data_IF_255314651569
#
_entry.id   IF_255314651569
#
_cell.length_a   1.000
_cell.length_b   1.000
_cell.length_c   1.000
_cell.angle_alpha   90.00
_cell.angle_beta   90.00
_cell.angle_gamma   90.00
#
_symmetry.space_group_name_H-M   'P 1'
#
loop_
_entity.id
_entity.type
_entity.pdbx_description
1 polymer ?
#
# COMPACT_ATOMS: atom_id res chain seq x y z
N UNK A 1 -27.19 -1.19 -0.21
CA UNK A 1 -26.42 -0.43 0.71
C UNK A 1 -27.63 0.29 1.45
N UNK A 2 -27.30 0.24 2.60
CA UNK A 2 -28.00 1.30 3.77
C UNK A 2 -27.27 2.29 3.39
N UNK A 3 -27.43 3.51 3.59
CA UNK A 3 -26.93 4.95 4.51
C UNK A 3 -25.46 4.55 5.44
N UNK A 4 -26.36 4.22 6.35
CA UNK A 4 -24.76 3.43 7.41
C UNK A 4 -23.60 3.20 6.92
N UNK A 5 -24.19 1.85 5.71
CA UNK A 5 -23.18 0.81 5.25
C UNK A 5 -21.90 1.55 3.78
N UNK A 6 -22.55 3.01 3.72
CA UNK A 6 -21.98 3.46 2.65
C UNK A 6 -21.14 4.29 3.73
N UNK A 7 -21.57 5.28 4.69
CA UNK A 7 -20.74 6.41 5.62
C UNK A 7 -19.90 5.16 6.37
N UNK A 8 -19.62 3.93 6.76
CA UNK A 8 -18.86 2.92 7.14
C UNK A 8 -17.53 2.88 5.67
N UNK A 9 -18.21 2.38 4.51
CA UNK A 9 -17.18 2.21 3.55
C UNK A 9 -16.11 3.70 3.28
N UNK A 10 -16.84 4.79 3.71
CA UNK A 10 -15.99 6.07 2.86
C UNK A 10 -15.47 6.60 4.35
N UNK A 11 -15.37 5.95 5.31
CA UNK A 11 -14.46 6.07 6.29
C UNK A 11 -13.53 4.97 6.52
N UNK A 12 -14.08 3.55 6.15
CA UNK A 12 -12.69 2.85 6.10
C UNK A 12 -11.84 3.50 4.85
N UNK A 13 -12.30 3.87 3.67
CA UNK A 13 -11.88 4.65 2.80
C UNK A 13 -10.93 6.17 2.98
N UNK A 14 -11.20 6.37 3.46
CA UNK A 14 -10.55 7.71 4.15
C UNK A 14 -9.34 7.07 5.26
N UNK A 15 -9.44 6.57 5.77
CA UNK A 15 -8.35 6.12 6.87
C UNK A 15 -7.58 4.93 6.04
N UNK A 16 -7.32 4.57 5.45
CA UNK A 16 -6.86 3.33 4.39
C UNK A 16 -5.94 4.74 3.76
N UNK A 17 -6.34 5.88 2.74
CA UNK A 17 -5.72 6.72 2.17
C UNK A 17 -4.84 7.62 3.08
N UNK A 18 -5.24 7.86 4.24
CA UNK A 18 -4.29 8.48 5.46
C UNK A 18 -2.91 7.80 5.31
N UNK A 19 -3.54 6.75 6.13
CA UNK A 19 -2.65 5.20 6.37
C UNK A 19 -1.47 5.45 5.14
N UNK A 20 -2.33 5.11 3.82
CA UNK A 20 -1.28 5.03 2.85
C UNK A 20 -0.46 6.18 2.26
N UNK A 21 -0.69 7.08 2.71
CA UNK A 21 0.03 8.49 3.14
C UNK A 21 1.33 8.43 3.55
N UNK A 22 0.89 8.19 4.91
CA UNK A 22 1.82 8.27 5.91
C UNK A 22 2.52 7.29 6.04
N UNK A 23 2.43 6.06 5.11
CA UNK A 23 3.59 4.76 5.06
C UNK A 23 4.48 4.85 4.13
N UNK A 24 3.98 5.82 2.85
CA UNK A 24 4.22 6.43 2.16
C UNK A 24 5.63 7.11 2.43
N UNK A 25 5.13 8.28 3.10
CA UNK A 25 6.24 8.74 3.66
C UNK A 25 6.92 8.41 4.68
N UNK A 26 6.60 7.33 5.49
CA UNK A 26 7.38 6.50 6.36
C UNK A 26 8.94 5.49 5.09
N UNK A 27 8.13 5.06 4.40
CA UNK A 27 9.33 4.20 3.33
C UNK A 27 10.33 5.22 2.96
N UNK A 28 10.02 7.00 2.90
CA UNK A 28 10.87 7.41 2.08
C UNK A 28 11.76 7.95 3.03
N UNK A 29 11.47 8.19 4.12
CA UNK A 29 12.36 8.82 5.54
C UNK A 29 13.19 7.28 6.25
N UNK A 30 12.31 6.06 6.35
CA UNK A 30 13.62 5.16 6.41
C UNK A 30 14.55 4.59 5.38
N UNK A 31 14.45 4.75 4.12
CA UNK A 31 15.08 4.42 2.97
C UNK A 31 16.41 5.24 3.17
N UNK A 32 15.74 7.01 3.09
CA UNK A 32 16.91 8.08 3.38
C UNK A 32 17.71 7.85 4.45
N UNK A 33 16.88 7.74 5.64
CA UNK A 33 17.78 7.73 6.70
C UNK A 33 19.24 6.25 6.60
N UNK A 34 18.40 4.81 6.09
CA UNK A 34 18.89 3.52 6.13
C UNK A 34 20.38 4.07 4.64
N UNK A 35 19.88 4.85 3.92
CA UNK A 35 21.18 5.09 2.88
C UNK A 35 22.44 5.78 3.10
N UNK A 36 21.66 6.97 3.97
CA UNK A 36 22.86 7.87 4.34
C UNK A 36 23.75 7.41 5.47
N UNK A 37 22.86 6.62 6.62
CA UNK A 37 23.97 6.34 7.89
C UNK A 37 23.80 5.20 8.21
N UNK A 38 23.48 3.87 7.65
CA UNK A 38 23.63 2.70 7.77
C UNK A 38 24.08 1.74 6.67
N UNK A 39 23.79 1.52 5.42
CA UNK A 39 23.44 1.03 4.57
C UNK A 39 24.02 2.07 3.29
N UNK A 40 25.04 1.73 2.82
CA UNK A 40 25.41 1.95 1.63
C UNK A 40 25.04 1.72 0.38
N UNK A 41 24.23 0.43 0.07
CA UNK A 41 23.50 0.04 -1.18
C UNK A 41 22.58 0.68 -1.00
N UNK A 42 21.98 1.14 -2.23
CA UNK A 42 20.40 1.98 -2.00
C UNK A 42 19.55 1.02 -2.24
N UNK A 43 19.49 -0.60 -3.20
CA UNK A 43 18.67 -1.32 -3.17
C UNK A 43 18.76 -2.28 -1.69
N UNK A 44 19.49 -2.58 -1.07
CA UNK A 44 18.87 -3.47 0.02
C UNK A 44 18.78 -2.34 1.17
N UNK A 45 18.99 -0.94 1.30
CA UNK A 45 17.89 0.25 1.87
C UNK A 45 16.85 0.31 1.85
N UNK A 46 16.32 -0.06 0.48
CA UNK A 46 14.89 0.05 -0.14
C UNK A 46 13.76 -1.14 0.18
N UNK A 47 14.24 -2.16 0.28
CA UNK A 47 14.55 -3.64 0.87
C UNK A 47 13.96 -3.68 2.20
N UNK A 48 14.91 -3.15 3.04
CA UNK A 48 14.43 -3.03 4.29
C UNK A 48 13.60 -1.93 4.75
N UNK A 49 13.59 -0.77 4.08
CA UNK A 49 12.43 0.53 4.02
C UNK A 49 11.23 0.19 3.87
N UNK A 50 10.88 -0.76 2.57
CA UNK A 50 9.75 -1.72 2.19
C UNK A 50 8.94 -2.89 2.99
N UNK A 51 9.90 -3.61 3.90
CA UNK A 51 9.50 -4.70 4.42
C UNK A 51 9.36 -4.00 6.01
N UNK A 52 9.71 -2.70 6.47
CA UNK A 52 9.31 -2.05 7.67
C UNK A 52 8.14 -1.33 7.14
N UNK A 53 8.20 -0.47 6.10
CA UNK A 53 6.31 0.45 5.98
C UNK A 53 5.51 -0.66 5.57
N UNK A 54 5.80 -2.01 5.00
CA UNK A 54 4.27 -3.17 4.78
C UNK A 54 4.02 -3.48 5.74
N UNK A 55 5.17 -3.72 6.89
CA UNK A 55 4.19 -4.20 8.36
C UNK A 55 3.59 -3.12 9.17
N UNK A 56 4.47 -1.69 9.25
CA UNK A 56 3.79 -0.65 10.00
C UNK A 56 2.34 -0.26 9.00
N UNK A 57 2.00 -0.49 7.76
CA UNK A 57 0.77 -0.82 6.79
C UNK A 57 -0.22 -1.51 7.17
N UNK A 58 0.30 -2.99 7.55
CA UNK A 58 -0.35 -3.85 8.19
C UNK A 58 -1.14 -3.57 9.38
N UNK A 59 -0.27 -3.41 10.19
CA UNK A 59 -0.48 -3.22 11.81
C UNK A 59 -1.61 -1.73 11.88
N UNK A 60 -1.19 -0.74 10.88
CA UNK A 60 -2.66 -0.05 11.04
C UNK A 60 -3.75 0.18 10.11
N UNK A 61 -3.47 -0.50 9.42
CA UNK A 61 -4.72 -1.04 8.44
C UNK A 61 -5.73 -1.96 9.03
N UNK A 62 -4.88 -2.81 9.72
CA UNK A 62 -5.75 -3.73 10.36
C UNK A 62 -6.17 -3.07 11.71
N UNK A 63 -5.70 -2.67 12.72
CA UNK A 63 -6.40 -2.00 13.95
C UNK A 63 -6.76 -0.72 13.72
N UNK A 64 -6.96 0.34 12.82
CA UNK A 64 -7.52 1.44 12.49
C UNK A 64 -8.29 1.15 11.32
N UNK A 65 -7.69 1.25 10.25
CA UNK A 65 -8.95 1.66 8.96
C UNK A 65 -9.94 0.64 8.63
N UNK A 66 -9.86 -0.40 8.99
CA UNK A 66 -10.98 -1.73 8.76
C UNK A 66 -11.25 -2.60 10.23
N UNK A 67 -10.52 -2.08 11.41
CA UNK A 67 -10.74 -1.88 13.03
C UNK A 67 -10.57 -3.84 13.14
N UNK A 68 -10.22 -4.27 12.89
CA UNK A 68 -10.05 -5.65 12.58
C UNK A 68 -8.89 -6.70 13.89
N UNK A 69 -8.91 -7.45 14.10
CA UNK A 69 -7.93 -8.02 14.57
C UNK A 69 -6.32 -8.42 14.51
N UNK A 70 -5.41 -8.36 14.69
CA UNK A 70 -4.20 -8.85 14.27
C UNK A 70 -4.23 -10.45 14.43
N UNK A 71 -4.18 -11.16 13.28
CA UNK A 71 -4.10 -12.42 13.14
C UNK A 71 -2.95 -12.70 12.50
N UNK A 72 -2.55 -14.33 12.02
CA UNK A 72 -1.75 -14.64 11.37
C UNK A 72 -2.72 -14.67 9.93
N UNK A 73 -3.78 -14.89 9.94
CA UNK A 73 -4.68 -15.20 8.58
C UNK A 73 -5.16 -13.78 8.29
N UNK A 74 -4.87 -12.81 8.80
CA UNK A 74 -5.18 -11.25 8.39
C UNK A 74 -3.66 -11.09 7.25
N UNK A 75 -2.47 -11.08 8.32
CA UNK A 75 -1.89 -11.09 7.76
C UNK A 75 -1.35 -11.89 6.78
N UNK A 76 -1.16 -12.70 6.31
CA UNK A 76 -1.18 -13.95 4.83
C UNK A 76 -2.27 -13.21 4.07
N UNK A 77 -3.51 -13.02 4.09
CA UNK A 77 -4.00 -12.11 3.38
C UNK A 77 -3.69 -10.68 2.88
N UNK A 78 -3.22 -9.81 3.67
CA UNK A 78 -2.73 -8.69 3.37
C UNK A 78 -1.37 -9.01 2.54
N UNK A 79 -0.54 -9.78 3.03
CA UNK A 79 0.82 -9.80 2.11
C UNK A 79 0.38 -10.35 0.86
N UNK A 80 -0.67 -10.76 0.65
CA UNK A 80 -1.23 -11.55 -0.86
C UNK A 80 -1.86 -10.51 -1.32
N UNK A 81 -2.42 -9.91 -0.60
CA UNK A 81 -3.11 -8.58 -1.26
C UNK A 81 -1.62 -7.14 -1.91
N UNK A 82 -0.68 -6.99 -0.72
CA UNK A 82 0.44 -6.45 -0.99
C UNK A 82 1.30 -6.88 -2.39
N UNK A 83 1.59 -8.48 -1.94
CA UNK A 83 1.97 -8.80 -3.56
C UNK A 83 1.17 -8.58 -4.82
N UNK A 84 0.30 -8.94 -4.51
CA UNK A 84 -0.85 -8.63 -6.09
C UNK A 84 -0.86 -7.13 -6.55
N UNK A 85 -0.70 -5.99 -5.60
CA UNK A 85 -0.74 -4.93 -5.69
C UNK A 85 1.45 -4.84 -6.47
N UNK A 86 1.63 -4.81 -6.01
CA UNK A 86 2.93 -4.99 -6.46
C UNK A 86 3.30 -5.12 -7.82
N UNK A 87 2.74 -6.77 -8.22
CA UNK A 87 2.73 -7.04 -9.76
C UNK A 87 1.87 -6.27 -10.66
N UNK A 88 0.65 -5.87 -10.01
CA UNK A 88 -0.45 -4.82 -10.54
C UNK A 88 0.47 -3.33 -10.98
N UNK A 89 1.24 -2.64 -9.90
CA UNK A 89 1.81 -1.69 -10.29
C UNK A 89 3.02 -2.15 -11.45
N UNK A 90 4.21 -2.86 -11.19
CA UNK A 90 4.94 -3.07 -12.26
C UNK A 90 3.82 -3.53 -13.52
N UNK A 91 2.40 -4.51 -14.03
CA UNK A 91 2.25 -4.11 -15.16
C UNK A 91 1.58 -2.67 -15.48
N UNK A 92 1.40 -1.83 -14.72
CA UNK A 92 0.24 -0.90 -15.28
C UNK A 92 1.67 0.39 -15.95
N UNK A 93 2.98 0.28 -14.68
CA UNK A 93 3.91 1.06 -15.72
C UNK A 93 4.56 0.48 -16.58
N UNK A 94 4.55 -0.73 -16.86
CA UNK A 94 4.89 -1.04 -18.22
C UNK A 94 4.22 -0.90 -19.08
N UNK A 95 2.92 -0.65 -19.06
CA UNK A 95 1.87 -0.74 -19.81
C UNK A 95 2.13 0.93 -20.04
N UNK A 96 2.11 1.71 -19.05
CA UNK A 96 1.83 3.02 -19.48
C UNK A 96 3.73 3.62 -19.83
N UNK A 97 4.84 2.60 -20.54
CA UNK A 97 5.83 3.02 -21.05
C UNK A 97 5.83 2.35 -22.29
N UNK A 98 4.86 1.55 -22.64
CA UNK A 98 4.78 0.80 -23.77
C UNK A 98 3.44 1.54 -24.73
N UNK A 99 3.08 2.09 -23.78
CA UNK A 99 1.79 3.03 -24.51
C UNK A 99 2.70 4.82 -24.63
N UNK A 100 4.14 4.46 -24.60
CA UNK A 100 4.44 5.39 -24.98
C UNK A 100 4.46 6.71 -24.08
N UNK A 101 3.91 6.93 -22.37
CA UNK A 101 3.47 7.68 -22.14
C UNK A 101 4.32 8.16 -21.38
N UNK A 102 4.74 9.42 -20.81
CA UNK A 102 5.63 10.34 -20.32
C UNK A 102 5.70 9.95 -18.49
N UNK A 103 6.69 9.74 -18.34
CA UNK A 103 6.98 8.59 -17.31
C UNK A 103 5.87 9.07 -15.53
N UNK A 104 5.91 10.01 -15.52
CA UNK A 104 5.33 11.04 -14.69
C UNK A 104 3.72 10.47 -14.61
N UNK A 105 3.20 10.60 -15.85
CA UNK A 105 1.96 9.47 -15.94
C UNK A 105 1.25 8.67 -15.52
N UNK A 106 2.66 7.75 -15.94
CA UNK A 106 2.99 6.14 -15.33
C UNK A 106 2.55 6.21 -13.92
N UNK A 107 3.43 6.97 -13.21
CA UNK A 107 4.07 7.09 -11.84
C UNK A 107 2.19 7.27 -11.26
N UNK A 108 1.59 8.35 -11.89
CA UNK A 108 -0.17 9.30 -11.49
C UNK A 108 -0.73 8.05 -11.78
N UNK A 109 -0.87 7.06 -12.84
CA UNK A 109 -1.43 5.55 -12.97
C UNK A 109 -1.66 4.72 -11.97
N UNK A 110 -0.34 4.41 -11.19
CA UNK A 110 0.27 3.22 -10.37
C UNK A 110 -0.37 4.20 -8.72
N UNK A 111 -0.40 5.00 -9.20
CA UNK A 111 -0.51 6.11 -7.58
C UNK A 111 -2.16 5.86 -7.10
N UNK A 112 -2.94 5.81 -8.69
CA UNK A 112 -4.59 5.67 -8.43
C UNK A 112 -5.00 4.33 -8.48
N UNK A 113 -4.50 3.59 -9.03
CA UNK A 113 -5.15 2.36 -9.55
C UNK A 113 -4.40 1.14 -8.37
N UNK A 114 -3.31 1.18 -7.88
CA UNK A 114 -3.27 0.25 -6.00
C UNK A 114 -3.55 0.86 -5.48
N UNK A 115 -3.96 1.70 -4.84
CA UNK A 115 -4.75 2.04 -3.22
C UNK A 115 -6.06 1.99 -4.16
N UNK A 116 -7.08 2.01 -5.40
CA UNK A 116 -8.23 1.45 -5.29
C UNK A 116 -7.96 0.39 -5.25
N UNK A 117 -7.14 -0.67 -6.06
CA UNK A 117 -7.29 -2.09 -5.93
C UNK A 117 -7.24 -2.79 -4.52
N UNK A 118 -5.72 -1.79 -4.10
CA UNK A 118 -6.34 -3.07 -2.39
C UNK A 118 -7.10 -2.72 -1.31
N UNK A 119 -7.33 -1.76 -1.64
CA UNK A 119 -8.12 -1.25 -0.76
C UNK A 119 -10.11 -2.41 -0.79
N UNK A 120 -9.87 -2.38 -2.33
CA UNK A 120 -11.41 -3.48 -2.68
C UNK A 120 -10.70 -5.06 -2.08
N UNK A 121 -9.70 -5.09 -2.37
CA UNK A 121 -9.60 -6.59 -1.88
C UNK A 121 -9.19 -7.21 -0.70
N UNK A 122 -9.09 -5.30 0.58
CA UNK A 122 -8.72 -5.35 1.63
C UNK A 122 -9.78 -5.43 2.94
N UNK A 123 -10.87 -4.29 1.70
CA UNK A 123 -12.59 -4.74 2.44
C UNK A 123 -13.13 -5.72 2.01
N UNK A 124 -13.46 -6.23 1.35
CA UNK A 124 -14.00 -7.57 0.53
C UNK A 124 -13.54 -8.69 0.87
N UNK A 125 -11.92 -9.12 1.53
CA UNK A 125 -11.45 -9.99 1.51
C UNK A 125 -10.51 -10.38 3.06
N UNK A 126 -9.70 -9.07 2.16
CA UNK A 126 -8.44 -9.32 3.73
C UNK A 126 -9.12 -9.25 5.21
N UNK A 127 -10.20 -8.43 5.11
CA UNK A 127 -10.92 -8.13 6.55
C UNK A 127 -12.20 -8.53 6.89
N UNK A 128 -12.36 -9.28 6.25
CA UNK A 128 -14.24 -10.38 5.87
C UNK A 128 -13.78 -12.00 6.58
#
# INVERSE_FOLDING_TARGET
MTSAEKSALIKRGLRFAVTGLFVTALHAVVAVLLINYVLALPPVANGVAFSVATLVSYVINTSWSFSSRLHGRTLGRFMMVSGAGLLLAMLVAWAAQMAGLHYLLGIGAVALTIPAFTFVLHNFWTYR
#
